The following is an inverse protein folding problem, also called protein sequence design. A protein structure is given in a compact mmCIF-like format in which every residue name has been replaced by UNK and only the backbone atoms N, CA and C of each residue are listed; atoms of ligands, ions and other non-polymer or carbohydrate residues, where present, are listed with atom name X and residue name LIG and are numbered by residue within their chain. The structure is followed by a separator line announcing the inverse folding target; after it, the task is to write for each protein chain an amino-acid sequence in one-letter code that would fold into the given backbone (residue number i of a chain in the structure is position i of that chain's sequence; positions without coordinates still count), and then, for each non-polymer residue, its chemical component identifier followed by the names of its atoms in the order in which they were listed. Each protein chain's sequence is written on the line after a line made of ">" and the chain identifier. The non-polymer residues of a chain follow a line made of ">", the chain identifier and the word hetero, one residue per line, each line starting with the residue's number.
data_IF_392621776667
#
_entry.id   IF_392621776667
#
_cell.length_a   1.000
_cell.length_b   1.000
_cell.length_c   1.000
_cell.angle_alpha   90.00
_cell.angle_beta   90.00
_cell.angle_gamma   90.00
#
_symmetry.space_group_name_H-M   'P 1'
#
loop_
_entity.id
_entity.type
_entity.pdbx_description
1 polymer ?
#
# COMPACT_ATOMS: atom_id res chain seq x y z
N UNK A 1 21.59 12.67 2.89
CA UNK A 1 21.26 11.56 3.24
C UNK A 1 19.85 10.99 2.26
N UNK A 2 18.49 12.09 2.97
CA UNK A 2 17.48 12.11 2.60
C UNK A 2 17.18 12.18 1.00
N UNK A 3 17.83 12.34 0.01
CA UNK A 3 17.49 12.33 -1.41
C UNK A 3 17.77 11.36 -2.32
N UNK A 4 19.04 10.91 -1.97
CA UNK A 4 19.79 9.70 -2.75
C UNK A 4 18.61 8.51 -2.74
N UNK A 5 18.42 8.14 -1.11
CA UNK A 5 17.44 6.82 -1.45
C UNK A 5 15.80 6.89 -2.06
N UNK A 6 15.43 8.26 -1.70
CA UNK A 6 14.60 8.38 -2.48
C UNK A 6 14.60 8.41 -3.67
N UNK A 7 15.65 8.90 -4.50
CA UNK A 7 16.03 9.36 -5.93
C UNK A 7 15.94 7.84 -6.45
N UNK A 8 16.54 6.98 -5.65
CA UNK A 8 16.74 5.65 -5.68
C UNK A 8 15.69 4.74 -6.20
N UNK A 9 13.99 4.68 -5.23
CA UNK A 9 13.14 4.61 -5.19
C UNK A 9 12.23 4.95 -6.66
N UNK A 10 13.29 6.07 -7.27
CA UNK A 10 11.69 6.58 -7.99
C UNK A 10 12.81 5.97 -9.57
N UNK A 11 14.22 5.28 -9.20
CA UNK A 11 14.80 4.64 -10.35
C UNK A 11 14.04 3.52 -10.49
N UNK A 12 14.15 2.75 -9.22
CA UNK A 12 13.51 1.52 -9.18
C UNK A 12 12.21 1.06 -9.43
N UNK A 13 11.37 2.29 -9.51
CA UNK A 13 9.99 2.17 -9.81
C UNK A 13 9.79 2.30 -11.69
N UNK A 14 10.58 2.86 -11.72
CA UNK A 14 11.09 2.96 -13.36
C UNK A 14 11.55 1.97 -14.54
N UNK A 15 12.62 1.28 -13.58
CA UNK A 15 12.92 0.17 -13.97
C UNK A 15 11.83 -0.93 -13.84
N UNK A 16 11.16 -1.43 -12.98
CA UNK A 16 10.37 -2.87 -12.67
C UNK A 16 9.21 -2.39 -11.61
N UNK A 17 8.18 -1.04 -12.58
CA UNK A 17 6.88 -0.66 -12.25
C UNK A 17 6.09 -2.03 -11.47
N UNK A 18 5.25 -2.09 -10.78
CA UNK A 18 4.15 -2.99 -10.07
C UNK A 18 3.04 -2.84 -11.36
N UNK A 19 2.71 -3.95 -11.55
CA UNK A 19 1.47 -4.32 -12.50
C UNK A 19 0.15 -3.61 -12.71
N UNK A 20 -0.26 -2.91 -11.44
CA UNK A 20 -1.42 -2.49 -10.81
C UNK A 20 -0.59 -1.28 -9.80
N UNK A 21 0.14 -1.28 -10.00
CA UNK A 21 0.33 0.41 -8.64
C UNK A 21 0.95 1.30 -9.32
N UNK A 22 0.92 2.68 -8.72
CA UNK A 22 1.73 3.65 -9.71
C UNK A 22 2.51 4.16 -8.99
N UNK A 23 2.93 4.90 -8.52
CA UNK A 23 3.72 5.93 -7.57
C UNK A 23 4.80 7.08 -7.53
N UNK A 24 4.66 8.43 -6.97
CA UNK A 24 5.55 9.43 -7.75
C UNK A 24 5.55 10.42 -6.39
N UNK A 25 6.40 10.92 -6.51
CA UNK A 25 6.62 12.30 -5.54
C UNK A 25 5.11 13.48 -5.72
N UNK A 26 4.88 13.88 -4.68
CA UNK A 26 3.59 14.75 -4.51
C UNK A 26 3.99 16.01 -5.01
N UNK A 27 3.97 17.10 -5.95
CA UNK A 27 4.40 18.23 -6.32
C UNK A 27 6.08 18.39 -6.33
N UNK A 28 6.44 19.29 -5.71
CA UNK A 28 8.26 19.13 -5.40
C UNK A 28 8.66 18.99 -3.97
N UNK A 29 7.68 18.09 -3.48
CA UNK A 29 8.68 17.33 -2.28
C UNK A 29 8.12 15.90 -2.69
N UNK A 30 9.46 15.60 -2.40
CA UNK A 30 10.35 14.39 -2.60
C UNK A 30 9.89 13.30 -1.40
N UNK A 31 9.83 13.89 -0.47
CA UNK A 31 9.77 12.78 0.59
C UNK A 31 8.01 12.54 0.89
N UNK A 32 7.38 13.22 0.40
CA UNK A 32 5.70 12.80 0.19
C UNK A 32 4.98 12.24 -1.14
N UNK A 33 4.88 11.15 -0.75
CA UNK A 33 4.53 9.96 -2.44
C UNK A 33 2.95 9.99 -2.15
N UNK A 34 2.22 9.92 -3.36
CA UNK A 34 0.65 9.19 -3.48
C UNK A 34 1.28 8.49 -4.10
N UNK A 35 0.37 6.65 -3.94
CA UNK A 35 0.65 5.58 -4.80
C UNK A 35 -0.91 5.64 -4.96
N UNK A 36 -1.06 4.79 -6.10
CA UNK A 36 -2.43 4.06 -6.66
C UNK A 36 -2.52 2.71 -6.80
N UNK A 37 -3.51 1.75 -6.15
CA UNK A 37 -3.13 0.53 -6.04
C UNK A 37 -4.86 0.29 -6.76
N UNK A 38 -4.64 -0.49 -8.18
CA UNK A 38 -5.90 -0.94 -8.72
C UNK A 38 -6.12 -2.53 -7.59
N UNK A 39 -7.40 -2.50 -7.70
CA UNK A 39 -7.93 -3.54 -6.94
C UNK A 39 -8.17 -5.17 -8.04
N UNK A 40 -7.10 -6.06 -6.86
CA UNK A 40 -6.83 -7.24 -7.92
C UNK A 40 -7.95 -7.93 -7.94
N UNK A 41 -7.75 -8.46 -9.34
CA UNK A 41 -8.85 -9.41 -9.95
C UNK A 41 -9.33 -10.27 -9.06
N UNK A 42 -8.40 -11.08 -8.46
CA UNK A 42 -9.05 -12.40 -7.63
C UNK A 42 -9.39 -11.69 -5.91
N UNK A 43 -10.14 -10.64 -6.03
CA UNK A 43 -9.96 -9.65 -4.25
C UNK A 43 -11.47 -9.20 -4.82
N UNK A 44 -12.01 -9.29 -3.65
CA UNK A 44 -13.30 -8.24 -3.52
C UNK A 44 -13.08 -6.85 -3.71
N UNK A 45 -11.97 -6.66 -3.76
CA UNK A 45 -11.65 -4.75 -4.13
C UNK A 45 -11.51 -4.46 -5.53
N UNK A 46 -11.74 -5.81 -6.36
CA UNK A 46 -11.58 -5.76 -7.85
C UNK A 46 -12.69 -4.59 -8.45
N UNK A 47 -11.88 -4.10 -9.78
CA UNK A 47 -12.69 -2.28 -10.19
C UNK A 47 -12.63 -1.28 -8.83
N UNK A 48 -11.74 -1.70 -7.98
CA UNK A 48 -11.92 -0.40 -7.20
C UNK A 48 -10.11 -0.09 -7.35
N UNK A 49 -10.00 1.93 -7.40
CA UNK A 49 -8.78 2.50 -7.16
C UNK A 49 -8.57 2.56 -6.01
N UNK A 50 -7.76 2.10 -5.41
CA UNK A 50 -7.00 2.85 -3.89
C UNK A 50 -6.06 3.92 -3.82
N UNK A 51 -6.18 4.96 -3.05
CA UNK A 51 -4.94 5.73 -3.40
C UNK A 51 -4.47 5.52 -1.83
N UNK A 52 -3.40 5.56 -1.75
CA UNK A 52 -2.22 5.87 -0.80
C UNK A 52 -1.24 6.79 -0.53
N UNK A 53 -1.23 7.22 0.53
CA UNK A 53 0.05 8.28 0.54
C UNK A 53 1.20 7.51 1.31
N UNK A 54 2.93 7.78 1.29
CA UNK A 54 3.58 7.32 1.48
C UNK A 54 4.86 8.63 1.98
N UNK A 55 5.33 8.64 3.21
CA UNK A 55 5.91 9.30 3.83
C UNK A 55 7.48 9.12 4.02
N UNK A 56 8.25 9.56 3.60
CA UNK A 56 10.06 8.84 3.71
C UNK A 56 10.36 10.24 5.29
N UNK A 57 10.72 9.44 5.82
CA UNK A 57 11.12 10.45 7.22
C UNK A 57 12.67 10.27 7.13
N UNK A 58 13.29 11.23 8.00
CA UNK A 58 15.26 11.10 7.77
C UNK A 58 15.71 10.57 8.01
N UNK A 59 15.36 9.15 8.74
CA UNK A 59 15.52 8.10 8.60
C UNK A 59 16.08 7.24 8.00
N UNK A 60 14.95 7.48 6.73
CA UNK A 60 15.04 6.45 5.76
C UNK A 60 16.26 6.38 5.03
N UNK A 61 16.34 5.16 4.74
CA UNK A 61 16.01 4.03 4.53
C UNK A 61 16.13 2.80 6.03
N UNK A 62 16.87 3.21 6.66
CA UNK A 62 17.43 2.54 7.96
C UNK A 62 15.73 2.20 8.85
N UNK A 63 14.72 3.10 8.55
CA UNK A 63 13.14 2.68 9.03
C UNK A 63 12.45 2.93 8.42
N UNK A 64 11.69 1.77 8.12
CA UNK A 64 10.56 2.13 7.15
C UNK A 64 9.70 3.55 6.39
N UNK A 65 9.26 3.27 5.42
CA UNK A 65 8.17 5.02 5.12
C UNK A 65 7.00 4.56 5.97
N UNK A 66 6.04 5.12 5.91
CA UNK A 66 4.85 5.49 6.86
C UNK A 66 3.82 5.45 5.43
N UNK A 67 3.23 4.63 5.32
CA UNK A 67 2.26 4.14 4.70
C UNK A 67 0.86 4.27 5.05
N UNK A 68 0.03 4.37 3.96
CA UNK A 68 -1.55 4.77 4.77
C UNK A 68 -2.36 5.13 3.80
N UNK A 69 -3.44 3.90 3.98
CA UNK A 69 -4.39 4.27 2.41
C UNK A 69 -5.44 5.54 2.87
N UNK A 70 -5.96 6.34 2.14
CA UNK A 70 -6.50 7.61 1.88
C UNK A 70 -8.20 7.24 1.39
N UNK A 71 -8.26 6.03 0.92
CA UNK A 71 -9.30 5.23 0.06
C UNK A 71 -9.89 4.87 1.44
N UNK A 72 -11.23 4.66 1.98
CA UNK A 72 -12.05 4.00 2.39
C UNK A 72 -12.26 2.97 1.94
N UNK A 73 -11.79 1.37 2.65
CA UNK A 73 -11.77 0.09 2.75
C UNK A 73 -11.94 -0.53 4.20
N UNK A 74 -12.61 -1.62 3.61
CA UNK A 74 -12.84 -2.79 4.34
C UNK A 74 -11.80 -4.08 4.97
N UNK A 75 -11.03 -3.85 4.98
CA UNK A 75 -9.83 -4.92 5.45
C UNK A 75 -9.50 -4.84 6.79
N UNK A 76 -9.35 -6.40 7.26
CA UNK A 76 -8.96 -6.65 8.86
C UNK A 76 -7.48 -6.04 8.89
N UNK A 77 -6.67 -5.66 8.21
CA UNK A 77 -5.71 -5.49 8.24
C UNK A 77 -5.23 -4.39 8.28
N UNK A 78 -6.44 -3.57 7.68
CA UNK A 78 -6.60 -1.99 7.75
C UNK A 78 -7.69 -1.33 8.26
N UNK A 79 -6.59 -0.53 9.47
CA UNK A 79 -7.91 0.18 9.92
C UNK A 79 -8.63 1.29 9.41
N UNK A 80 -9.78 1.86 10.38
CA UNK A 80 -10.37 3.02 10.11
C UNK A 80 -9.25 4.31 9.71
N UNK A 81 -8.47 4.71 9.76
CA UNK A 81 -7.36 5.64 9.83
C UNK A 81 -6.36 5.41 8.51
N UNK A 82 -6.70 3.73 7.95
CA UNK A 82 -6.01 3.54 6.61
C UNK A 82 -4.14 3.19 6.94
N UNK A 83 -3.95 2.78 8.39
CA UNK A 83 -3.01 2.29 9.02
C UNK A 83 -3.30 0.73 8.27
N UNK A 84 -1.74 0.15 7.66
CA UNK A 84 -1.54 -1.08 6.92
C UNK A 84 -0.90 -1.74 7.83
N UNK A 85 -1.52 -2.82 8.17
CA UNK A 85 -1.10 -3.82 9.40
C UNK A 85 -0.04 -4.99 8.73
N UNK A 86 1.51 -4.18 8.21
CA UNK A 86 2.31 -4.98 6.92
C UNK A 86 3.53 -4.85 8.06
N UNK A 87 3.80 -6.61 8.04
CA UNK A 87 5.22 -6.55 8.80
C UNK A 87 6.65 -5.68 8.35
N UNK A 88 6.72 -5.68 6.87
CA UNK A 88 7.75 -5.14 6.01
C UNK A 88 7.73 -3.83 6.69
N UNK A 89 6.74 -3.24 7.11
CA UNK A 89 6.21 -1.64 7.48
C UNK A 89 6.64 -1.55 8.88
N UNK A 90 7.17 -2.66 9.78
CA UNK A 90 7.30 -2.30 10.98
C UNK A 90 8.74 -3.38 11.11
N UNK A 91 8.42 -4.57 12.11
CA UNK A 91 9.57 -5.29 12.41
C UNK A 91 10.03 -6.19 11.21
N UNK A 92 10.19 -6.57 10.61
CA UNK A 92 10.59 -7.12 9.28
C UNK A 92 11.65 -6.14 8.40
N UNK A 93 10.70 -4.55 8.28
CA UNK A 93 12.04 -3.78 7.25
C UNK A 93 13.17 -3.72 7.32
N UNK A 94 13.55 -4.05 6.39
CA UNK A 94 15.25 -3.87 6.13
C UNK A 94 15.73 -2.70 4.59
N UNK A 95 16.51 -2.01 5.12
CA UNK A 95 17.20 -0.88 3.85
C UNK A 95 17.30 -1.32 2.43
N UNK A 96 17.12 -2.52 2.27
CA UNK A 96 17.06 -3.23 1.21
C UNK A 96 15.79 -3.37 0.40
N UNK A 97 14.58 -3.31 0.93
CA UNK A 97 13.27 -3.39 0.74
C UNK A 97 12.86 -2.33 -0.37
N UNK A 98 12.43 -2.18 -1.31
CA UNK A 98 12.16 -1.31 -2.24
C UNK A 98 10.46 -0.43 -2.12
N UNK A 99 10.36 0.15 -2.75
CA UNK A 99 8.49 0.70 -2.81
C UNK A 99 7.73 -0.09 -3.86
N UNK A 100 8.76 -0.02 -4.73
CA UNK A 100 7.73 -1.93 -5.58
C UNK A 100 7.59 -3.08 -5.00
N UNK A 101 8.44 -3.51 -4.00
CA UNK A 101 7.96 -4.44 -3.04
C UNK A 101 6.84 -4.48 -2.07
N UNK A 102 6.90 -3.21 -1.42
CA UNK A 102 6.00 -2.66 -0.51
C UNK A 102 4.64 -2.87 -1.06
N UNK A 103 4.71 -2.03 -2.20
CA UNK A 103 3.53 -2.26 -2.92
C UNK A 103 2.78 -3.32 -3.36
N UNK A 104 3.70 -3.79 -4.20
CA UNK A 104 3.43 -5.70 -4.41
C UNK A 104 2.88 -6.16 -3.02
N UNK A 105 3.65 -5.82 -1.55
CA UNK A 105 2.93 -6.88 -0.43
C UNK A 105 1.59 -6.34 0.06
N UNK A 106 1.15 -4.93 -0.47
CA UNK A 106 0.18 -4.46 -0.24
C UNK A 106 -0.93 -5.36 -1.22
N UNK A 107 -0.63 -5.43 -2.20
CA UNK A 107 -1.64 -6.19 -3.08
C UNK A 107 -1.74 -7.41 -3.32
N UNK A 108 -0.70 -7.84 -2.55
CA UNK A 108 -1.20 -9.14 -1.77
C UNK A 108 -2.02 -9.50 -0.93
N UNK A 109 -1.50 -8.45 0.28
CA UNK A 109 -2.73 -8.18 1.50
C UNK A 109 -4.15 -8.11 1.12
N UNK A 110 -4.51 -7.87 0.15
CA UNK A 110 -6.03 -7.23 -0.56
C UNK A 110 -6.15 -8.53 -0.99
N UNK A 111 -5.43 -9.66 -1.85
CA UNK A 111 -5.90 -10.55 -2.45
C UNK A 111 -6.37 -11.74 -1.51
N UNK A 112 -5.66 -11.74 0.13
CA UNK A 112 -4.66 -12.79 1.02
C UNK A 112 -5.15 -12.20 2.08
N UNK A 113 -6.04 -11.69 2.82
CA UNK A 113 -6.10 -11.08 4.26
C UNK A 113 -5.39 -12.19 5.31
N UNK A 114 -4.66 -11.75 6.45
CA UNK A 114 -3.77 -12.60 7.31
C UNK A 114 -5.23 -13.00 7.78
N UNK A 115 -4.86 -14.63 8.33
CA UNK A 115 -5.88 -15.53 8.65
C UNK A 115 -5.87 -15.48 9.98
N UNK A 116 -5.14 -14.92 10.52
CA UNK A 116 -5.82 -14.77 12.44
C UNK A 116 -6.76 -13.79 12.52
N UNK A 117 -7.36 -13.15 11.40
CA UNK A 117 -8.89 -13.01 11.89
C UNK A 117 -9.72 -13.68 11.41
N UNK A 118 -10.68 -13.87 12.91
CA UNK A 118 -12.16 -14.94 12.51
C UNK A 118 -13.12 -14.19 11.59
N UNK A 119 -12.92 -13.21 11.05
CA UNK A 119 -14.20 -12.47 10.10
C UNK A 119 -14.76 -13.92 8.98
N UNK A 120 -15.85 -14.02 9.27
CA UNK A 120 -16.42 -14.84 8.63
C UNK A 120 -16.25 -14.54 6.67
N UNK A 121 -15.52 -15.26 5.93
CA UNK A 121 -15.44 -15.38 4.63
C UNK A 121 -16.49 -14.30 3.82
N UNK A 122 -17.48 -15.06 3.95
CA UNK A 122 -18.86 -14.51 3.30
C UNK A 122 -19.42 -12.94 3.58
N UNK A 123 -18.89 -12.29 4.61
CA UNK A 123 -19.16 -11.57 5.11
C UNK A 123 -18.21 -10.46 4.76
N UNK A 124 -17.35 -10.95 5.24
CA UNK A 124 -15.60 -10.22 4.34
C UNK A 124 -16.15 -9.92 3.07
N UNK A 125 -16.19 -10.42 1.98
CA UNK A 125 -16.51 -10.51 0.84
C UNK A 125 -17.50 -9.56 0.68
N UNK A 126 -18.63 -10.01 0.91
CA UNK A 126 -19.63 -8.77 0.58
C UNK A 126 -19.53 -7.58 1.15
N UNK A 127 -18.90 -7.26 2.59
CA UNK A 127 -18.83 -5.85 2.60
C UNK A 127 -17.83 -5.45 2.15
N UNK A 128 -16.89 -5.43 1.76
CA UNK A 128 -15.56 -5.38 0.95
C UNK A 128 -15.83 -4.79 -0.21
N UNK A 129 -16.98 -5.64 -0.93
CA UNK A 129 -17.40 -5.63 -2.55
C UNK A 129 -17.84 -4.27 -2.27
N UNK A 130 -19.28 -4.46 -1.76
CA UNK A 130 -19.95 -3.03 -1.36
C UNK A 130 -19.29 -2.09 -0.66
N UNK A 131 -18.22 -1.53 -0.52
CA UNK A 131 -17.14 -0.76 0.25
C UNK A 131 -16.86 -0.09 -0.58
N UNK A 132 -16.03 -1.26 -1.34
CA UNK A 132 -15.28 -0.85 -3.11
C UNK A 132 -16.04 0.27 -3.83
N UNK A 133 -17.49 -0.52 -3.85
CA UNK A 133 -18.13 0.01 -5.18
C UNK A 133 -18.59 1.50 -4.45
N UNK A 134 -18.63 1.60 -3.09
CA UNK A 134 -19.26 2.91 -2.60
C UNK A 134 -17.94 4.21 -2.35
N UNK A 135 -17.07 3.68 -2.52
CA UNK A 135 -16.05 4.61 -1.84
C UNK A 135 -14.47 4.30 -3.20
N UNK A 136 -14.34 3.40 -4.13
CA UNK A 136 -13.59 3.23 -4.47
C UNK A 136 -13.49 3.28 -5.99
N UNK A 137 -14.91 2.90 -6.71
CA UNK A 137 -15.81 3.18 -8.22
C UNK A 137 -15.84 4.36 -8.23
#
# INVERSE_FOLDING_TARGET
>A
MGLLPVTSCLSDLARDPPAQCSAGPVWDDMFHWQATIIGPNDSPYQGGVFFLTIHFLTDYPFKPPKVALTTRIYHPNINSNGSICLDILRSQWSPALTISKVLLSICSLLCDPNPDDPLVPEIYNRISQEWTQKYAM
#
